data_IF_181247292212
#
_entry.id   IF_181247292212
#
_cell.length_a   1.000
_cell.length_b   1.000
_cell.length_c   1.000
_cell.angle_alpha   90.00
_cell.angle_beta   90.00
_cell.angle_gamma   90.00
#
_symmetry.space_group_name_H-M   'P 1'
#
loop_
_entity.id
_entity.type
_entity.pdbx_description
1 polymer ?
#
# COMPACT_ATOMS: atom_id res chain seq x y z
N UNK A 1 -40.06 -8.57 68.12
CA UNK A 1 -39.21 -9.61 69.09
C UNK A 1 -37.58 -9.24 68.75
N UNK A 2 -36.53 -9.17 69.44
CA UNK A 2 -35.03 -9.01 69.76
C UNK A 2 -34.71 -10.05 69.93
N UNK A 3 -33.10 -10.00 70.11
CA UNK A 3 -32.25 -10.94 70.20
C UNK A 3 -31.44 -12.11 69.15
N UNK A 4 -30.12 -11.70 68.12
CA UNK A 4 -29.23 -11.18 69.43
C UNK A 4 -28.14 -12.11 70.35
N UNK A 5 -27.55 -13.50 69.80
CA UNK A 5 -25.82 -12.93 69.82
C UNK A 5 -25.19 -13.96 69.52
N UNK A 6 -24.59 -14.15 68.14
CA UNK A 6 -22.85 -14.10 68.85
C UNK A 6 -21.91 -13.38 67.66
N UNK A 7 -21.25 -12.27 67.21
CA UNK A 7 -20.52 -12.40 66.87
C UNK A 7 -18.77 -12.92 67.16
N UNK A 8 -17.98 -13.47 66.60
CA UNK A 8 -16.18 -13.70 66.62
C UNK A 8 -15.65 -13.32 65.46
N UNK A 9 -15.22 -11.74 65.65
CA UNK A 9 -14.23 -11.16 64.75
C UNK A 9 -12.80 -11.96 64.63
N UNK A 10 -12.19 -12.47 63.17
CA UNK A 10 -11.00 -12.26 63.20
C UNK A 10 -10.39 -11.88 62.13
N UNK A 11 -9.80 -11.01 61.82
CA UNK A 11 -9.09 -9.87 61.05
C UNK A 11 -7.78 -10.86 60.49
N UNK A 12 -7.54 -10.63 58.72
CA UNK A 12 -6.65 -11.41 57.97
C UNK A 12 -5.29 -11.74 58.73
N UNK A 13 -4.44 -12.85 58.17
CA UNK A 13 -3.32 -13.33 57.54
C UNK A 13 -3.48 -13.79 56.24
N UNK A 14 -2.66 -12.97 55.34
CA UNK A 14 -2.69 -13.76 53.87
C UNK A 14 -1.27 -14.60 54.23
N UNK A 15 -1.60 -15.33 53.83
CA UNK A 15 -0.82 -16.51 53.63
C UNK A 15 -0.36 -16.80 52.11
N UNK A 16 0.06 -16.40 50.77
CA UNK A 16 0.13 -17.02 49.96
C UNK A 16 0.31 -18.79 49.50
N UNK A 17 -0.65 -19.34 49.48
CA UNK A 17 -0.54 -21.39 48.74
C UNK A 17 -0.94 -20.97 47.78
N UNK A 18 -0.50 -20.65 46.64
CA UNK A 18 -0.31 -21.81 45.30
C UNK A 18 -1.67 -21.93 45.47
N UNK A 19 -2.00 -21.20 44.08
CA UNK A 19 -3.13 -21.68 42.35
C UNK A 19 -2.46 -23.14 41.92
N UNK A 20 -2.63 -23.89 42.42
CA UNK A 20 -2.39 -24.91 41.78
C UNK A 20 -3.43 -25.78 40.28
N UNK A 21 -4.50 -25.16 40.93
CA UNK A 21 -6.06 -26.18 40.68
C UNK A 21 -6.34 -25.14 39.62
N UNK A 22 -6.38 -23.88 38.99
CA UNK A 22 -6.68 -23.58 38.17
C UNK A 22 -5.76 -23.07 36.75
N UNK A 23 -4.62 -23.24 36.98
CA UNK A 23 -3.91 -23.48 36.09
C UNK A 23 -3.25 -24.84 35.16
N UNK A 24 -3.96 -25.92 36.17
CA UNK A 24 -3.49 -26.70 35.22
C UNK A 24 -5.06 -26.73 33.70
N UNK A 25 -6.20 -26.74 34.28
CA UNK A 25 -7.38 -27.05 33.76
C UNK A 25 -6.99 -25.62 32.32
N UNK A 26 -6.42 -24.81 32.37
CA UNK A 26 -6.55 -23.48 31.37
C UNK A 26 -4.80 -24.03 30.07
N UNK A 27 -3.72 -25.01 31.29
CA UNK A 27 -3.26 -25.41 30.52
C UNK A 27 -3.51 -26.57 29.69
N UNK A 28 -4.56 -27.42 29.69
CA UNK A 28 -5.23 -28.47 29.03
C UNK A 28 -6.18 -28.19 28.11
N UNK A 29 -6.95 -26.90 28.36
CA UNK A 29 -7.61 -27.00 27.19
C UNK A 29 -7.36 -26.25 25.78
N UNK A 30 -6.12 -26.36 25.85
CA UNK A 30 -5.43 -26.00 24.47
C UNK A 30 -4.92 -27.00 23.73
N UNK A 31 -5.30 -28.30 24.07
CA UNK A 31 -4.49 -29.45 23.55
C UNK A 31 -5.99 -30.80 22.65
N UNK A 32 -6.60 -30.50 22.60
CA UNK A 32 -7.52 -31.26 21.87
C UNK A 32 -8.24 -30.54 20.48
N UNK A 33 -7.94 -29.48 19.61
CA UNK A 33 -8.53 -29.74 18.44
C UNK A 33 -8.23 -31.23 17.63
N UNK A 34 -9.18 -32.00 16.93
CA UNK A 34 -8.86 -32.89 16.58
C UNK A 34 -7.75 -32.20 15.24
N UNK A 35 -6.96 -33.33 14.73
CA UNK A 35 -5.82 -33.04 14.17
C UNK A 35 -6.74 -33.20 12.77
N UNK A 36 -6.74 -31.91 11.94
CA UNK A 36 -6.91 -31.96 10.48
C UNK A 36 -6.64 -32.63 9.53
N UNK A 37 -6.85 -33.49 8.92
CA UNK A 37 -6.76 -34.17 7.40
C UNK A 37 -7.35 -33.40 6.22
N UNK A 38 -6.47 -33.44 5.13
CA UNK A 38 -7.23 -32.95 4.06
C UNK A 38 -6.49 -31.97 2.95
N UNK A 39 -6.74 -31.99 1.72
CA UNK A 39 -5.58 -31.59 0.69
C UNK A 39 -6.25 -29.93 0.21
N UNK A 40 -5.87 -29.22 0.24
CA UNK A 40 -6.39 -27.47 -0.34
C UNK A 40 -5.87 -27.22 -2.20
N UNK A 41 -7.16 -27.00 -2.32
CA UNK A 41 -6.37 -26.30 -3.90
C UNK A 41 -7.69 -25.22 -3.96
N UNK A 42 -7.33 -23.84 -4.37
CA UNK A 42 -7.81 -22.64 -5.27
C UNK A 42 -7.73 -22.47 -6.51
N UNK A 43 -8.51 -22.29 -7.22
CA UNK A 43 -8.75 -22.34 -8.72
C UNK A 43 -9.06 -20.28 -8.97
N UNK A 44 -8.35 -19.57 -9.55
CA UNK A 44 -8.98 -18.18 -9.40
C UNK A 44 -8.71 -17.66 -11.02
N UNK A 45 -9.15 -17.39 -11.85
CA UNK A 45 -9.51 -16.00 -12.71
C UNK A 45 -10.44 -15.26 -13.08
N UNK A 46 -10.33 -14.59 -14.16
CA UNK A 46 -11.61 -13.32 -13.83
C UNK A 46 -13.06 -13.70 -14.24
N UNK A 47 -13.85 -13.25 -13.43
CA UNK A 47 -15.21 -14.05 -13.76
C UNK A 47 -16.12 -13.63 -14.85
N UNK A 48 -15.20 -12.68 -16.13
CA UNK A 48 -15.88 -12.41 -17.29
C UNK A 48 -14.64 -12.70 -18.18
N UNK A 49 -14.82 -12.42 -19.38
CA UNK A 49 -13.91 -12.42 -20.68
C UNK A 49 -15.03 -12.47 -21.96
N UNK A 50 -14.20 -11.71 -22.99
CA UNK A 50 -14.63 -11.19 -24.33
C UNK A 50 -14.57 -12.69 -24.83
N UNK A 51 -14.99 -12.98 -26.10
CA UNK A 51 -14.62 -13.86 -27.47
C UNK A 51 -13.47 -13.57 -27.55
N UNK A 52 -12.22 -14.62 -27.65
CA UNK A 52 -11.12 -13.60 -28.76
C UNK A 52 -9.78 -13.42 -27.01
N UNK A 53 -10.84 -13.39 -25.83
CA UNK A 53 -9.36 -13.00 -24.55
C UNK A 53 -8.64 -14.43 -24.26
N UNK A 54 -7.70 -13.90 -23.86
CA UNK A 54 -6.65 -14.69 -23.29
C UNK A 54 -6.81 -14.42 -21.82
N UNK A 55 -7.61 -15.76 -20.67
CA UNK A 55 -7.71 -15.72 -19.55
C UNK A 55 -6.38 -16.66 -18.75
N UNK A 56 -6.10 -15.93 -17.97
CA UNK A 56 -5.26 -16.56 -16.79
C UNK A 56 -6.26 -17.18 -15.83
N UNK A 57 -5.79 -18.75 -15.59
CA UNK A 57 -6.00 -19.32 -14.70
C UNK A 57 -5.13 -19.85 -13.49
N UNK A 58 -5.21 -19.51 -12.14
CA UNK A 58 -3.94 -19.55 -10.85
C UNK A 58 -5.04 -20.89 -10.39
N UNK A 59 -4.02 -21.94 -10.51
CA UNK A 59 -4.02 -22.93 -9.84
C UNK A 59 -3.08 -23.42 -8.75
N UNK A 60 -3.74 -23.15 -6.93
CA UNK A 60 -2.84 -22.78 -5.94
C UNK A 60 -3.30 -24.63 -5.31
N UNK A 61 -1.92 -25.32 -5.50
CA UNK A 61 -2.46 -26.74 -4.10
C UNK A 61 -1.56 -26.52 -3.00
N UNK A 62 -1.92 -26.42 -1.69
CA UNK A 62 -1.47 -26.65 -0.71
C UNK A 62 -2.18 -27.85 0.41
N UNK A 63 -1.10 -27.54 2.08
CA UNK A 63 -1.86 -28.73 2.60
C UNK A 63 -2.13 -27.85 3.87
N UNK A 64 -3.23 -27.78 4.06
CA UNK A 64 -4.10 -27.54 5.60
C UNK A 64 -3.89 -28.47 6.61
N UNK A 65 -3.07 -29.52 6.05
CA UNK A 65 -3.71 -30.63 7.44
C UNK A 65 -2.51 -30.68 8.06
N UNK A 66 -2.92 -31.20 9.44
CA UNK A 66 -1.13 -31.55 10.21
C UNK A 66 -0.30 -32.55 10.29
N UNK A 67 -0.82 -33.60 9.46
CA UNK A 67 0.22 -34.04 8.50
C UNK A 67 0.72 -34.02 6.83
N UNK A 68 2.13 -34.66 6.45
CA UNK A 68 2.88 -34.49 5.63
C UNK A 68 1.80 -35.07 4.66
N UNK A 69 1.56 -34.77 3.53
CA UNK A 69 0.93 -35.36 2.23
C UNK A 69 2.34 -35.40 0.90
N UNK A 70 1.56 -37.12 0.35
CA UNK A 70 2.75 -37.67 -0.29
C UNK A 70 1.51 -37.96 -1.83
N UNK A 71 1.91 -38.25 -2.68
CA UNK A 71 1.54 -38.62 -3.89
C UNK A 71 0.15 -37.53 -4.79
N UNK A 72 0.44 -36.41 -4.34
CA UNK A 72 -0.58 -35.31 -4.81
C UNK A 72 -0.76 -35.10 -6.22
N UNK A 73 -1.53 -35.92 -6.62
CA UNK A 73 -2.11 -35.73 -8.03
C UNK A 73 -2.77 -34.73 -8.25
N UNK A 74 -2.72 -34.39 -9.64
CA UNK A 74 -3.54 -32.79 -9.70
C UNK A 74 -3.90 -32.96 -11.34
N UNK A 75 -5.01 -33.15 -11.54
CA UNK A 75 -5.86 -32.98 -12.66
C UNK A 75 -6.64 -31.71 -13.15
N UNK A 76 -6.86 -31.02 -13.80
CA UNK A 76 -7.54 -30.18 -15.01
C UNK A 76 -7.72 -30.07 -16.37
N UNK A 77 -8.77 -31.16 -16.70
CA UNK A 77 -9.41 -31.32 -18.28
C UNK A 77 -9.62 -30.67 -19.00
N UNK A 78 -10.00 -28.98 -18.30
CA UNK A 78 -9.84 -27.92 -19.39
C UNK A 78 -8.40 -27.87 -19.83
N UNK A 79 -7.81 -27.60 -18.88
CA UNK A 79 -6.37 -27.37 -18.79
C UNK A 79 -5.41 -28.01 -19.68
N UNK A 80 -5.52 -29.18 -19.62
CA UNK A 80 -5.19 -30.44 -19.94
C UNK A 80 -3.25 -30.62 -18.88
N UNK A 81 -3.78 -30.10 -17.51
CA UNK A 81 -2.95 -30.05 -15.88
C UNK A 81 -3.01 -31.70 -16.08
N UNK A 82 -2.23 -32.75 -15.83
CA UNK A 82 -1.88 -33.99 -15.07
C UNK A 82 -0.68 -34.02 -14.35
N UNK A 83 -0.73 -33.59 -12.97
CA UNK A 83 0.92 -33.73 -12.55
C UNK A 83 0.55 -34.60 -11.03
N UNK A 84 1.83 -34.77 -10.94
CA UNK A 84 1.91 -35.72 -9.59
C UNK A 84 2.81 -34.84 -8.47
N UNK A 85 2.48 -34.10 -7.80
CA UNK A 85 3.58 -33.92 -6.77
C UNK A 85 3.72 -34.65 -5.38
N UNK A 86 5.74 -35.09 -5.47
CA UNK A 86 5.53 -36.42 -4.63
C UNK A 86 5.30 -35.66 -3.15
N UNK A 87 5.35 -34.79 -2.79
CA UNK A 87 5.57 -34.57 -1.42
C UNK A 87 5.11 -33.06 -0.60
N UNK A 88 4.48 -32.71 0.48
CA UNK A 88 3.58 -31.72 0.79
C UNK A 88 4.02 -31.66 2.37
N UNK A 89 4.89 -30.70 3.00
CA UNK A 89 5.20 -30.78 4.81
C UNK A 89 3.26 -30.19 5.08
N UNK A 90 3.28 -30.67 6.38
CA UNK A 90 2.12 -30.21 6.78
C UNK A 90 2.50 -28.87 7.16
N UNK A 91 0.99 -28.35 7.15
CA UNK A 91 0.67 -26.89 7.55
C UNK A 91 0.98 -25.86 6.22
N UNK A 92 1.84 -26.63 5.40
CA UNK A 92 2.06 -25.79 4.30
C UNK A 92 1.04 -25.31 3.64
N UNK A 93 0.44 -23.98 4.16
CA UNK A 93 -0.32 -23.27 3.17
C UNK A 93 0.25 -22.71 1.94
N UNK A 94 1.18 -22.26 1.56
CA UNK A 94 2.10 -21.29 0.72
C UNK A 94 1.71 -22.09 -0.16
N UNK A 95 1.71 -23.56 -0.35
CA UNK A 95 1.37 -24.74 -1.51
C UNK A 95 2.29 -24.13 -2.94
N UNK A 96 1.66 -25.17 -3.86
CA UNK A 96 2.03 -25.09 -5.21
C UNK A 96 1.31 -24.19 -5.92
N UNK A 97 1.65 -23.72 -7.15
CA UNK A 97 0.49 -22.91 -7.83
C UNK A 97 0.99 -23.34 -9.30
N UNK A 98 0.30 -22.98 -10.11
CA UNK A 98 0.10 -23.37 -11.17
C UNK A 98 -0.06 -22.14 -11.96
N UNK A 99 0.40 -21.72 -13.38
CA UNK A 99 -0.37 -20.35 -13.66
C UNK A 99 -0.86 -21.28 -15.24
N UNK A 100 -1.85 -21.07 -16.11
CA UNK A 100 -2.18 -21.40 -17.39
C UNK A 100 -2.96 -19.99 -18.26
N UNK A 101 -3.10 -20.67 -19.47
CA UNK A 101 -3.41 -19.12 -20.65
C UNK A 101 -4.57 -20.28 -21.39
N UNK A 102 -5.44 -19.56 -21.36
CA UNK A 102 -6.81 -20.22 -22.29
C UNK A 102 -7.17 -18.85 -23.07
N UNK A 103 -7.40 -19.14 -24.65
CA UNK A 103 -8.86 -18.37 -25.23
C UNK A 103 -9.64 -18.47 -25.15
N UNK A 104 -10.79 -17.96 -25.12
CA UNK A 104 -12.07 -17.72 -24.88
C UNK A 104 -12.28 -17.80 -26.33
N UNK A 105 -13.16 -18.97 -26.90
CA UNK A 105 -13.65 -19.01 -28.25
C UNK A 105 -15.47 -18.91 -28.27
N UNK A 106 -15.96 -18.16 -29.60
CA UNK A 106 -17.31 -18.06 -29.66
C UNK A 106 -18.38 -19.16 -29.39
N UNK A 107 -17.84 -20.28 -29.56
CA UNK A 107 -18.57 -21.84 -29.41
C UNK A 107 -18.01 -22.17 -28.21
N UNK A 108 -17.47 -21.76 -27.26
CA UNK A 108 -17.39 -22.09 -25.97
C UNK A 108 -19.04 -22.10 -24.66
N UNK A 109 -19.28 -22.51 -23.63
CA UNK A 109 -20.58 -22.70 -23.27
C UNK A 109 -20.31 -21.42 -22.27
N UNK A 110 -21.58 -20.93 -21.82
CA UNK A 110 -21.62 -19.52 -21.38
C UNK A 110 -22.58 -19.63 -20.17
N UNK A 111 -22.13 -19.89 -18.53
CA UNK A 111 -20.78 -19.40 -18.15
C UNK A 111 -19.86 -20.93 -18.58
N UNK A 112 -18.32 -19.89 -19.09
CA UNK A 112 -17.48 -21.40 -18.84
C UNK A 112 -16.95 -21.47 -18.08
N UNK A 113 -17.52 -22.87 -17.49
CA UNK A 113 -17.33 -23.63 -16.13
C UNK A 113 -15.92 -24.29 -15.79
N UNK A 114 -14.79 -24.19 -15.71
CA UNK A 114 -13.60 -24.85 -15.39
C UNK A 114 -13.68 -25.62 -14.04
N UNK A 115 -12.71 -26.48 -13.90
CA UNK A 115 -13.23 -27.42 -12.36
C UNK A 115 -11.49 -28.08 -11.98
N UNK A 116 -10.64 -28.38 -11.46
CA UNK A 116 -9.56 -28.74 -10.99
C UNK A 116 -9.72 -29.63 -9.45
N UNK A 117 -9.36 -30.68 -9.84
CA UNK A 117 -9.18 -32.04 -9.44
C UNK A 117 -7.98 -32.19 -8.43
N UNK A 118 -7.98 -32.51 -6.96
CA UNK A 118 -6.71 -32.78 -6.26
C UNK A 118 -6.86 -34.42 -5.68
N UNK A 119 -6.16 -34.92 -5.51
CA UNK A 119 -6.07 -36.04 -4.45
C UNK A 119 -4.41 -36.15 -4.14
N UNK A 120 -5.05 -36.67 -2.65
CA UNK A 120 -3.43 -36.68 -1.70
C UNK A 120 -3.62 -37.73 -0.69
N UNK A 121 -2.69 -38.66 -0.47
CA UNK A 121 -2.50 -39.40 0.72
C UNK A 121 -1.89 -39.04 1.90
N UNK A 122 -1.91 -39.09 3.27
CA UNK A 122 -0.97 -39.07 4.46
C UNK A 122 -0.85 -40.31 5.27
N UNK A 123 -0.56 -40.72 6.41
CA UNK A 123 -0.60 -41.35 7.34
C UNK A 123 -1.72 -42.60 7.84
N UNK A 124 -2.75 -41.24 7.44
CA UNK A 124 -4.07 -42.05 7.75
C UNK A 124 -5.54 -42.14 6.87
N UNK A 125 -4.85 -41.40 5.59
CA UNK A 125 -6.30 -42.42 4.26
C UNK A 125 -5.41 -41.54 2.88
N UNK A 126 -6.61 -41.30 2.00
CA UNK A 126 -6.53 -40.45 1.06
C UNK A 126 -7.53 -39.68 0.88
N UNK A 127 -7.53 -38.26 0.27
CA UNK A 127 -8.07 -37.31 0.74
C UNK A 127 -8.82 -36.23 -0.88
N UNK A 128 -9.60 -35.87 -1.24
CA UNK A 128 -9.43 -35.19 -2.28
C UNK A 128 -9.80 -33.92 -2.07
N UNK A 129 -9.86 -32.83 -2.93
CA UNK A 129 -10.48 -31.56 -3.18
C UNK A 129 -10.53 -31.32 -4.41
N UNK A 130 -11.70 -29.49 -5.04
CA UNK A 130 -12.04 -29.43 -5.36
C UNK A 130 -12.00 -28.21 -5.75
N UNK A 131 -11.61 -27.36 -7.05
CA UNK A 131 -11.98 -25.91 -6.75
C UNK A 131 -12.43 -25.68 -8.60
N UNK A 132 -13.36 -24.58 -8.48
CA UNK A 132 -14.32 -24.53 -9.71
C UNK A 132 -14.23 -22.86 -9.93
N UNK A 133 -13.88 -22.43 -11.24
CA UNK A 133 -14.05 -21.23 -12.00
C UNK A 133 -14.85 -20.97 -12.63
N UNK A 134 -15.82 -20.03 -12.83
CA UNK A 134 -17.28 -20.05 -13.69
C UNK A 134 -16.41 -18.35 -14.36
N UNK A 135 -16.52 -17.97 -15.94
CA UNK A 135 -16.50 -17.21 -16.55
C UNK A 135 -17.52 -16.51 -17.63
N UNK A 136 -18.26 -15.34 -17.62
CA UNK A 136 -19.42 -15.05 -18.19
C UNK A 136 -18.89 -14.82 -19.47
N UNK A 137 -18.57 -15.25 -20.77
CA UNK A 137 -18.67 -14.86 -22.23
C UNK A 137 -19.19 -13.71 -22.90
N UNK A 138 -18.54 -12.50 -22.98
CA UNK A 138 -19.08 -11.49 -23.61
C UNK A 138 -18.59 -11.75 -25.73
N UNK A 139 -19.31 -11.94 -25.83
CA UNK A 139 -19.25 -12.32 -27.55
C UNK A 139 -19.07 -10.94 -28.25
N UNK A 140 -19.50 -9.26 -27.98
CA UNK A 140 -19.14 -7.96 -28.35
C UNK A 140 -18.77 -7.06 -27.46
N UNK A 141 -17.87 -6.37 -27.85
CA UNK A 141 -17.41 -5.36 -26.97
C UNK A 141 -18.45 -3.96 -27.65
N UNK A 142 -19.73 -4.18 -26.85
CA UNK A 142 -20.27 -2.90 -27.47
C UNK A 142 -20.64 -2.08 -25.69
N UNK A 143 -20.19 -2.00 -25.08
CA UNK A 143 -19.64 -0.92 -24.34
C UNK A 143 -18.15 -1.05 -24.27
N UNK A 144 -17.56 0.32 -23.58
CA UNK A 144 -16.34 0.46 -23.11
C UNK A 144 -15.74 1.15 -21.79
N UNK A 145 -15.13 1.26 -20.84
CA UNK A 145 -14.83 1.74 -19.96
C UNK A 145 -13.02 2.15 -19.67
N UNK A 146 -12.89 3.14 -19.77
CA UNK A 146 -11.72 3.84 -19.63
C UNK A 146 -11.56 4.78 -18.18
N UNK A 147 -10.24 4.39 -17.23
CA UNK A 147 -10.10 5.08 -16.22
C UNK A 147 -8.41 5.10 -16.40
N UNK A 148 -8.22 6.30 -15.62
CA UNK A 148 -7.45 7.55 -15.86
C UNK A 148 -6.82 7.85 -14.28
N UNK A 149 -6.17 7.54 -13.48
CA UNK A 149 -5.18 8.28 -12.59
C UNK A 149 -3.94 9.09 -12.55
N UNK A 150 -3.36 9.27 -11.34
CA UNK A 150 -2.33 9.76 -11.07
C UNK A 150 -1.41 8.98 -11.60
N UNK A 151 0.07 9.05 -12.10
CA UNK A 151 1.12 7.51 -12.00
C UNK A 151 1.48 7.42 -11.01
N UNK A 152 2.01 8.43 -9.82
CA UNK A 152 2.51 8.18 -8.70
C UNK A 152 1.80 9.37 -7.69
N UNK A 153 1.82 9.29 -6.52
CA UNK A 153 1.08 10.24 -5.18
C UNK A 153 1.78 9.93 -4.39
N UNK A 154 1.27 10.86 -3.50
CA UNK A 154 1.73 10.68 -1.77
C UNK A 154 0.67 10.37 -1.35
N UNK A 155 1.13 9.46 0.23
CA UNK A 155 0.52 8.98 1.08
C UNK A 155 -0.84 10.36 1.61
N UNK A 156 -1.58 10.18 1.85
CA UNK A 156 -2.44 11.41 2.13
C UNK A 156 -2.71 12.64 1.50
N UNK A 157 -2.43 12.23 0.18
CA UNK A 157 -3.07 13.23 -1.30
C UNK A 157 -3.77 13.11 -1.61
N UNK A 158 -4.67 13.89 -2.18
CA UNK A 158 -6.03 14.49 -2.60
C UNK A 158 -6.04 14.09 -4.36
N UNK A 159 -5.73 12.90 -4.76
CA UNK A 159 -5.74 12.42 -6.11
C UNK A 159 -7.25 12.18 -6.97
N UNK A 160 -7.14 12.99 -8.34
CA UNK A 160 -8.46 13.08 -8.95
C UNK A 160 -8.13 11.83 -9.58
N UNK A 161 -9.31 10.77 -10.29
CA UNK A 161 -9.87 9.72 -11.23
C UNK A 161 -10.81 10.09 -11.86
N UNK A 162 -10.11 10.04 -13.21
CA UNK A 162 -11.27 10.09 -14.48
C UNK A 162 -11.93 8.83 -14.91
N UNK A 163 -13.15 8.65 -15.32
CA UNK A 163 -14.07 7.13 -15.47
C UNK A 163 -14.49 7.38 -16.69
N UNK A 164 -13.85 6.99 -18.02
CA UNK A 164 -15.28 7.47 -19.13
C UNK A 164 -15.42 6.13 -19.45
N UNK A 165 -16.72 5.90 -19.80
CA UNK A 165 -17.89 5.11 -20.44
C UNK A 165 -18.36 5.32 -21.69
N UNK A 166 -18.21 4.39 -22.49
CA UNK A 166 -19.05 4.80 -24.25
C UNK A 166 -19.52 3.66 -24.55
N UNK A 167 -20.84 3.69 -24.77
CA UNK A 167 -21.39 2.85 -25.48
C UNK A 167 -20.59 2.42 -27.35
N UNK A 168 -20.08 1.96 -27.46
CA UNK A 168 -19.16 1.01 -28.45
C UNK A 168 -20.60 0.43 -30.06
N UNK A 169 -21.71 0.60 -28.87
CA UNK A 169 -22.64 -0.71 -30.00
C UNK A 169 -23.06 -0.09 -31.01
N UNK A 170 -24.02 -0.67 -31.50
CA UNK A 170 -24.98 0.04 -32.51
C UNK A 170 -26.42 0.29 -32.20
N UNK A 171 -26.85 0.48 -31.08
CA UNK A 171 -27.44 0.31 -30.40
C UNK A 171 -27.43 0.65 -28.91
N UNK A 172 -28.78 1.66 -28.65
CA UNK A 172 -29.06 2.47 -27.26
C UNK A 172 -29.21 1.34 -26.36
N UNK A 173 -28.39 1.41 -25.48
CA UNK A 173 -27.64 0.86 -23.34
C UNK A 173 -28.70 1.68 -22.91
N UNK A 174 -29.37 0.63 -21.89
CA UNK A 174 -30.79 1.36 -21.02
C UNK A 174 -30.09 0.62 -19.53
N UNK A 175 -30.63 1.25 -18.86
CA UNK A 175 -29.64 1.00 -17.47
C UNK A 175 -28.25 0.78 -17.06
N UNK A 176 -27.33 1.27 -17.85
CA UNK A 176 -25.91 1.23 -17.51
C UNK A 176 -25.76 1.56 -15.86
N UNK A 177 -25.06 0.90 -15.35
CA UNK A 177 -24.65 0.98 -14.23
C UNK A 177 -23.07 0.85 -13.81
N UNK A 178 -22.77 2.11 -13.53
CA UNK A 178 -20.75 2.03 -13.36
C UNK A 178 -21.13 2.14 -11.91
N UNK A 179 -20.00 1.92 -11.59
CA UNK A 179 -19.07 1.45 -9.73
C UNK A 179 -17.97 1.59 -9.88
N UNK A 180 -17.68 2.17 -9.01
CA UNK A 180 -16.37 2.47 -8.22
C UNK A 180 -16.21 2.16 -6.63
N UNK A 181 -15.96 0.79 -6.31
CA UNK A 181 -15.86 0.52 -4.73
C UNK A 181 -14.92 1.58 -3.81
N UNK A 182 -13.63 1.40 -4.36
CA UNK A 182 -12.84 2.13 -3.88
C UNK A 182 -13.16 3.98 -3.59
N UNK A 183 -13.86 4.57 -4.66
CA UNK A 183 -14.23 5.86 -4.64
C UNK A 183 -15.71 6.02 -3.99
N UNK A 184 -16.57 4.83 -3.80
CA UNK A 184 -17.85 4.86 -3.04
C UNK A 184 -18.55 5.56 -4.19
N UNK A 185 -18.13 5.44 -5.71
CA UNK A 185 -19.62 5.90 -6.79
C UNK A 185 -20.12 4.61 -7.03
N UNK A 186 -21.27 5.56 -7.43
CA UNK A 186 -22.27 4.70 -8.48
C UNK A 186 -23.04 5.82 -9.07
N UNK A 187 -23.43 5.01 -10.39
CA UNK A 187 -24.28 5.89 -11.67
C UNK A 187 -24.74 4.88 -12.15
N UNK A 188 -26.05 5.58 -12.13
CA UNK A 188 -27.65 4.45 -13.39
C UNK A 188 -27.97 5.81 -14.39
N UNK A 189 -27.64 5.15 -15.73
CA UNK A 189 -28.43 5.70 -16.60
C UNK A 189 -28.36 5.23 -17.84
N UNK A 190 -28.90 5.81 -19.26
CA UNK A 190 -28.98 5.32 -20.28
C UNK A 190 -27.66 5.82 -21.12
N UNK A 191 -27.13 5.04 -22.36
CA UNK A 191 -26.15 5.40 -23.27
C UNK A 191 -27.03 5.14 -24.12
N UNK A 192 -26.93 6.22 -25.07
CA UNK A 192 -27.23 5.84 -26.75
C UNK A 192 -26.28 5.85 -27.76
N UNK A 193 -26.69 5.38 -29.01
CA UNK A 193 -25.63 4.88 -29.64
C UNK A 193 -24.43 5.79 -29.59
N UNK A 194 -23.09 5.90 -29.59
CA UNK A 194 -22.30 6.50 -29.76
C UNK A 194 -21.63 7.10 -28.43
N UNK A 195 -22.48 7.04 -27.56
CA UNK A 195 -22.60 8.63 -26.44
C UNK A 195 -21.46 7.94 -25.15
N UNK A 196 -21.08 8.90 -24.68
CA UNK A 196 -19.94 8.78 -23.95
C UNK A 196 -20.90 9.34 -22.25
N UNK A 197 -20.03 9.08 -21.27
CA UNK A 197 -20.01 9.83 -19.95
C UNK A 197 -18.47 9.84 -19.28
N UNK A 198 -18.71 10.74 -18.57
CA UNK A 198 -17.01 11.36 -17.82
C UNK A 198 -17.72 12.11 -16.55
N UNK A 199 -16.39 10.94 -15.81
CA UNK A 199 -16.70 11.10 -14.17
C UNK A 199 -15.82 11.23 -13.96
N UNK A 200 -15.32 12.58 -13.33
CA UNK A 200 -14.27 13.16 -12.57
C UNK A 200 -14.50 13.20 -10.63
N UNK A 201 -13.52 12.04 -9.96
CA UNK A 201 -13.89 11.77 -8.64
C UNK A 201 -12.37 11.95 -8.40
N UNK A 202 -12.78 12.40 -6.48
CA UNK A 202 -11.52 12.66 -5.98
C UNK A 202 -11.34 11.81 -5.20
N UNK A 203 -10.25 11.23 -4.90
CA UNK A 203 -9.82 9.96 -3.58
C UNK A 203 -8.76 11.03 -2.54
N UNK A 204 -8.81 10.63 -1.26
CA UNK A 204 -7.27 10.76 -0.26
C UNK A 204 -6.98 9.17 -0.02
N UNK A 205 -5.40 9.24 -0.73
CA UNK A 205 -4.38 7.95 -0.54
C UNK A 205 -4.93 8.12 0.95
N UNK A 206 -4.86 6.41 1.59
CA UNK A 206 -4.80 6.18 3.14
C UNK A 206 -3.19 6.64 3.17
N UNK A 207 -3.12 7.22 4.31
CA UNK A 207 -1.84 7.35 5.07
C UNK A 207 -0.60 5.67 5.24
N UNK A 208 -1.80 4.61 5.25
CA UNK A 208 -1.26 3.37 5.71
C UNK A 208 -1.04 2.29 4.30
N UNK A 209 -1.37 3.29 2.95
CA UNK A 209 -1.53 2.14 1.50
C UNK A 209 -0.28 1.81 1.58
N UNK A 210 0.48 0.65 0.73
CA UNK A 210 1.10 -0.19 0.28
C UNK A 210 1.70 0.50 -0.60
N UNK A 211 3.01 0.34 -0.84
CA UNK A 211 3.72 0.80 -2.18
C UNK A 211 2.87 0.80 -3.60
N UNK A 212 2.02 0.66 -3.76
CA UNK A 212 0.84 1.00 -4.33
C UNK A 212 -0.65 0.83 -4.23
N UNK A 213 -1.32 1.89 -4.98
CA UNK A 213 -2.82 1.85 -4.72
C UNK A 213 -3.44 1.64 -6.22
N UNK A 214 -4.33 0.81 -6.49
CA UNK A 214 -4.93 0.48 -7.71
C UNK A 214 -6.58 -0.25 -7.71
N UNK A 215 -6.65 1.17 -8.42
CA UNK A 215 -7.64 1.43 -8.30
C UNK A 215 -8.96 1.26 -9.47
N UNK A 216 -9.99 0.04 -9.09
CA UNK A 216 -10.70 -0.40 -10.42
C UNK A 216 -12.99 0.15 -10.79
N UNK A 217 -12.71 0.76 -11.52
CA UNK A 217 -13.77 0.83 -12.31
C UNK A 217 -14.60 -0.34 -12.94
N UNK A 218 -16.10 -0.56 -12.65
CA UNK A 218 -16.54 -1.72 -13.72
C UNK A 218 -18.30 -0.52 -13.87
N UNK A 219 -18.44 -1.33 -15.00
CA UNK A 219 -19.28 -0.80 -15.73
C UNK A 219 -20.38 -1.82 -16.13
N UNK A 220 -21.58 -2.14 -16.31
CA UNK A 220 -22.29 -3.26 -16.53
C UNK A 220 -23.83 -3.03 -17.13
N UNK A 221 -24.26 -3.57 -17.81
CA UNK A 221 -25.99 -3.41 -18.43
C UNK A 221 -26.77 -4.57 -18.64
N UNK A 222 -27.77 -5.21 -18.46
CA UNK A 222 -28.50 -6.02 -19.51
C UNK A 222 -29.06 -5.63 -20.88
N UNK A 223 -28.81 -6.61 -22.20
CA UNK A 223 -29.59 -6.27 -23.73
C UNK A 223 -29.61 -7.64 -23.62
N UNK A 224 -30.95 -7.75 -23.93
CA UNK A 224 -31.21 -9.13 -24.61
C UNK A 224 -31.18 -10.27 -23.72
N UNK A 225 -31.16 -10.49 -22.41
CA UNK A 225 -31.44 -11.65 -21.70
C UNK A 225 -29.32 -11.58 -21.62
N UNK A 226 -28.51 -11.00 -21.98
CA UNK A 226 -27.27 -11.09 -22.03
C UNK A 226 -26.52 -9.35 -21.13
N UNK A 227 -25.99 -10.53 -20.03
CA UNK A 227 -25.06 -9.39 -19.37
C UNK A 227 -24.17 -9.09 -20.14
N UNK A 228 -23.91 -7.69 -20.44
CA UNK A 228 -22.57 -7.22 -20.80
C UNK A 228 -22.36 -6.29 -19.74
N UNK A 229 -20.68 -6.55 -19.81
CA UNK A 229 -19.99 -5.81 -18.44
C UNK A 229 -18.39 -5.49 -18.77
N UNK A 230 -17.81 -4.37 -18.28
CA UNK A 230 -16.13 -4.13 -18.71
C UNK A 230 -15.93 -3.19 -17.36
N UNK A 231 -14.76 -3.54 -17.31
CA UNK A 231 -13.99 -2.84 -15.84
C UNK A 231 -12.46 -2.61 -16.63
N UNK A 232 -12.49 -1.29 -15.77
CA UNK A 232 -11.15 -0.53 -16.03
C UNK A 232 -10.31 -0.17 -14.66
N UNK A 233 -8.90 -0.55 -14.81
CA UNK A 233 -8.35 -0.29 -13.74
C UNK A 233 -7.19 0.67 -13.97
N UNK A 234 -6.68 1.00 -12.64
CA UNK A 234 -5.19 2.36 -12.73
C UNK A 234 -4.64 2.34 -11.62
N UNK A 235 -3.38 2.21 -11.76
CA UNK A 235 -2.55 1.88 -10.78
C UNK A 235 -1.41 2.96 -10.44
N UNK A 236 -1.62 3.14 -9.08
CA UNK A 236 -0.61 4.50 -9.11
C UNK A 236 0.00 3.85 -8.12
N UNK A 237 1.55 4.70 -8.47
CA UNK A 237 2.98 4.66 -7.38
C UNK A 237 2.77 5.25 -6.21
N UNK A 238 2.83 4.62 -4.90
CA UNK A 238 2.73 5.18 -4.17
C UNK A 238 3.81 5.58 -3.17
N UNK A 239 4.50 7.14 -3.74
CA UNK A 239 5.96 7.14 -3.18
C UNK A 239 5.79 6.96 -1.50
N UNK A 240 7.17 6.44 -1.36
CA UNK A 240 7.54 5.87 0.36
C UNK A 240 7.38 7.49 1.62
N UNK A 241 6.39 6.94 2.82
CA UNK A 241 6.53 8.02 3.44
C UNK A 241 7.78 8.66 3.63
N UNK A 242 7.03 10.04 3.79
CA UNK A 242 7.87 11.28 3.82
C UNK A 242 9.32 10.93 5.56
N UNK A 243 10.46 10.82 5.32
CA UNK A 243 10.79 10.91 6.46
C UNK A 243 10.79 12.56 7.20
N UNK A 244 10.40 12.79 8.10
CA UNK A 244 10.96 13.70 9.16
C UNK A 244 12.21 14.13 9.18
N UNK A 245 12.07 15.99 8.86
CA UNK A 245 13.56 16.45 8.79
C UNK A 245 14.50 16.31 9.34
N UNK A 246 15.42 15.94 9.92
CA UNK A 246 16.23 15.71 11.31
C UNK A 246 16.78 17.20 11.68
N UNK A 247 16.91 17.65 12.67
CA UNK A 247 17.04 19.08 12.82
C UNK A 247 18.63 19.32 13.02
N UNK A 248 19.22 20.43 12.95
CA UNK A 248 20.72 21.29 12.46
C UNK A 248 21.41 20.27 13.62
N UNK A 249 20.54 20.02 14.80
CA UNK A 249 21.26 19.47 16.59
C UNK A 249 21.37 17.95 16.09
N UNK A 250 20.49 17.40 15.12
CA UNK A 250 20.86 15.97 14.64
C UNK A 250 22.20 15.65 13.64
N UNK A 251 22.02 16.22 13.37
CA UNK A 251 23.36 15.82 11.87
C UNK A 251 24.28 16.65 12.63
N UNK A 252 24.50 17.50 13.56
CA UNK A 252 25.90 17.94 14.16
C UNK A 252 25.81 16.33 15.35
N UNK A 253 25.10 16.00 15.70
CA UNK A 253 25.64 14.83 16.74
C UNK A 253 25.87 13.58 15.94
N UNK A 254 25.11 13.29 15.00
CA UNK A 254 25.17 12.07 14.42
C UNK A 254 26.04 12.15 12.56
N UNK A 255 27.13 12.19 12.78
CA UNK A 255 28.06 12.09 11.50
C UNK A 255 28.02 11.00 11.20
N UNK A 256 28.08 9.83 11.56
CA UNK A 256 27.51 8.28 10.76
C UNK A 256 26.66 8.15 9.76
N UNK A 257 25.29 9.31 10.23
CA UNK A 257 24.54 8.81 9.49
C UNK A 257 24.60 9.85 8.17
N UNK A 258 25.49 10.63 7.84
CA UNK A 258 25.46 11.85 7.09
C UNK A 258 24.98 11.24 5.33
N UNK A 259 24.32 11.24 4.84
CA UNK A 259 24.43 10.52 3.18
C UNK A 259 25.08 10.95 2.16
N UNK A 260 26.40 11.71 2.77
CA UNK A 260 27.24 12.49 2.08
C UNK A 260 28.81 13.08 2.79
N UNK A 261 29.58 12.53 2.06
CA UNK A 261 31.30 13.06 2.72
C UNK A 261 31.24 14.75 2.56
N UNK A 262 30.32 15.45 1.49
CA UNK A 262 30.95 16.43 1.21
C UNK A 262 29.36 17.41 1.27
N UNK A 263 29.35 18.65 1.61
CA UNK A 263 27.91 19.05 1.14
C UNK A 263 29.19 20.82 0.81
N UNK A 264 28.17 21.86 -0.37
CA UNK A 264 28.42 22.44 -1.27
C UNK A 264 27.68 23.84 0.03
N UNK A 265 28.49 24.74 -0.15
CA UNK A 265 27.24 25.79 0.56
C UNK A 265 28.15 27.13 -0.19
N UNK A 266 27.22 27.76 -0.58
CA UNK A 266 27.83 29.32 -1.44
C UNK A 266 28.08 28.42 -2.77
N UNK A 267 29.49 29.00 -2.95
CA UNK A 267 30.51 28.50 -3.99
C UNK A 267 31.68 27.42 -3.82
N UNK A 268 31.74 27.04 -2.39
CA UNK A 268 32.72 26.73 -1.43
C UNK A 268 31.96 25.16 -1.16
N UNK A 269 32.68 24.12 -1.77
CA UNK A 269 32.95 22.66 -1.36
C UNK A 269 33.79 22.29 0.09
N UNK A 270 32.64 21.79 1.17
CA UNK A 270 33.27 21.81 2.59
C UNK A 270 33.53 19.98 2.71
N UNK A 271 34.80 19.80 2.97
CA UNK A 271 33.98 18.15 3.85
C UNK A 271 33.48 18.16 4.81
N UNK A 272 33.23 16.69 5.36
CA UNK A 272 31.95 16.76 6.58
C UNK A 272 32.57 17.24 7.68
N UNK A 273 34.13 16.77 8.05
CA UNK A 273 34.61 17.55 8.98
C UNK A 273 34.81 18.72 8.91
N UNK A 274 34.67 19.51 7.92
CA UNK A 274 34.47 21.42 7.81
C UNK A 274 33.05 21.52 7.91
N UNK A 275 31.97 20.88 7.22
CA UNK A 275 30.71 21.39 7.61
C UNK A 275 30.47 21.00 8.90
N UNK A 276 30.66 19.91 9.87
CA UNK A 276 30.46 19.99 11.02
C UNK A 276 30.80 21.18 11.93
N UNK A 277 32.23 21.95 11.64
CA UNK A 277 32.68 22.97 12.38
C UNK A 277 31.32 23.89 11.99
N UNK A 278 30.98 24.04 10.90
CA UNK A 278 30.23 24.87 10.70
C UNK A 278 28.45 25.20 11.76
N UNK A 279 28.67 23.70 11.45
CA UNK A 279 27.09 23.57 12.95
C UNK A 279 27.49 23.76 13.95
N UNK A 280 28.62 24.05 14.19
CA UNK A 280 28.75 23.85 15.89
C UNK A 280 29.08 25.33 16.17
N UNK A 281 29.13 26.56 14.89
CA UNK A 281 29.47 27.45 15.25
C UNK A 281 28.03 28.46 14.98
N UNK A 282 26.68 27.55 14.85
CA UNK A 282 25.37 28.08 14.52
C UNK A 282 24.91 28.80 15.09
N UNK A 283 25.33 29.34 16.88
CA UNK A 283 24.94 29.96 17.67
C UNK A 283 25.89 31.66 17.56
N UNK A 284 26.83 31.40 16.37
CA UNK A 284 27.26 33.12 16.81
C UNK A 284 26.55 34.63 16.61
N UNK A 285 26.97 35.55 16.71
CA UNK A 285 26.15 36.47 16.62
C UNK A 285 26.30 37.18 14.87
N UNK A 286 26.62 36.39 13.60
CA UNK A 286 27.10 36.45 12.54
C UNK A 286 25.80 35.63 11.68
N UNK A 287 25.37 36.38 11.19
CA UNK A 287 23.91 35.49 10.53
C UNK A 287 24.33 34.84 9.28
N UNK A 288 25.68 34.82 8.84
CA UNK A 288 25.72 34.29 7.40
C UNK A 288 26.40 32.63 8.21
N UNK A 289 27.10 32.74 9.65
CA UNK A 289 26.81 31.36 10.43
C UNK A 289 25.72 30.67 10.97
N UNK A 290 24.51 31.59 11.30
CA UNK A 290 23.66 30.98 11.43
C UNK A 290 23.12 30.63 10.18
N UNK A 291 22.60 30.97 8.96
CA UNK A 291 22.53 30.86 7.87
C UNK A 291 22.89 29.08 7.67
N UNK A 292 24.21 29.49 7.08
CA UNK A 292 24.71 28.54 7.17
C UNK A 292 24.74 27.17 7.45
N UNK A 293 24.87 27.35 9.08
CA UNK A 293 24.67 25.89 9.80
C UNK A 293 22.60 25.27 9.32
N UNK A 294 21.76 25.87 9.25
CA UNK A 294 20.85 25.51 8.85
C UNK A 294 20.48 25.20 7.29
N UNK A 295 21.45 25.90 6.17
CA UNK A 295 21.73 25.46 5.03
C UNK A 295 22.55 24.38 4.94
N UNK A 296 23.26 24.14 5.89
CA UNK A 296 23.79 22.04 5.76
C UNK A 296 23.17 21.44 6.38
N UNK A 297 22.30 21.60 7.46
CA UNK A 297 21.12 20.86 8.06
C UNK A 297 19.78 20.32 6.93
N UNK A 298 19.38 21.39 6.20
CA UNK A 298 18.74 21.36 4.95
C UNK A 298 18.93 20.64 3.86
N UNK A 299 20.84 20.51 3.08
CA UNK A 299 20.84 20.23 2.19
C UNK A 299 21.17 18.56 3.17
N UNK A 300 21.35 18.25 4.07
CA UNK A 300 21.25 16.94 4.28
C UNK A 300 19.70 16.08 4.52
N UNK A 301 19.24 16.80 5.07
CA UNK A 301 18.05 16.31 4.87
C UNK A 301 17.63 16.60 3.34
N UNK A 302 17.72 17.26 2.29
CA UNK A 302 17.20 17.11 0.72
C UNK A 302 17.73 15.53 0.47
N UNK A 303 19.21 15.49 0.73
CA UNK A 303 19.59 14.36 0.46
C UNK A 303 19.30 12.93 1.15
N UNK A 304 18.73 13.13 2.42
CA UNK A 304 18.43 11.94 2.99
C UNK A 304 16.55 11.52 2.59
N UNK A 305 16.13 12.89 2.00
CA UNK A 305 14.65 12.63 2.13
C UNK A 305 13.92 13.61 1.04
N UNK A 306 13.41 12.92 0.26
CA UNK A 306 13.04 14.16 -1.43
C UNK A 306 11.06 13.80 -1.15
N UNK A 307 11.26 15.03 0.26
CA UNK A 307 9.18 15.80 0.43
C UNK A 307 10.04 16.65 -0.14
N UNK A 308 8.53 16.95 -1.12
CA UNK A 308 8.48 17.96 -1.69
C UNK A 308 7.92 19.07 -1.58
N UNK A 309 6.43 18.78 0.04
CA UNK A 309 5.83 19.62 1.08
C UNK A 309 6.25 20.25 2.09
N UNK A 310 6.57 21.07 2.18
CA UNK A 310 6.76 22.01 3.48
C UNK A 310 6.18 23.19 3.46
N UNK A 311 5.07 23.30 5.33
CA UNK A 311 4.26 24.55 5.06
C UNK A 311 4.91 25.28 6.29
N UNK A 312 5.24 26.24 6.13
CA UNK A 312 5.40 27.26 6.82
C UNK A 312 4.43 28.64 7.18
N UNK A 313 4.15 28.89 8.56
CA UNK A 313 3.12 30.00 8.67
C UNK A 313 1.49 29.40 7.53
N UNK A 314 1.11 28.25 7.74
CA UNK A 314 -0.17 27.92 6.61
C UNK A 314 -0.17 28.30 5.43
N UNK A 315 1.53 28.79 4.42
CA UNK A 315 1.44 28.91 3.58
C UNK A 315 2.48 28.06 3.24
N UNK A 316 2.50 27.17 1.75
CA UNK A 316 2.88 26.14 0.97
C UNK A 316 4.54 26.59 0.51
N UNK A 317 5.66 26.19 1.04
CA UNK A 317 6.67 27.20 1.07
C UNK A 317 7.79 25.82 0.28
N UNK A 318 8.38 25.98 -0.88
CA UNK A 318 9.22 25.66 -2.11
C UNK A 318 10.91 25.45 -1.36
N UNK A 319 10.70 24.61 -0.49
CA UNK A 319 12.34 24.51 0.06
C UNK A 319 13.07 24.61 -0.58
N UNK A 320 12.84 23.90 -2.13
CA UNK A 320 14.63 23.88 -2.96
C UNK A 320 15.11 25.15 -3.68
N UNK A 321 13.70 25.89 -3.75
CA UNK A 321 14.46 27.68 -3.63
C UNK A 321 14.61 28.36 -2.83
N UNK A 322 14.23 27.94 -1.54
CA UNK A 322 14.79 28.71 -0.56
C UNK A 322 16.71 28.11 -0.19
N UNK A 323 16.57 26.85 -0.28
CA UNK A 323 18.02 26.13 -0.13
C UNK A 323 18.93 26.99 -1.69
N UNK A 324 18.66 27.14 -2.58
CA UNK A 324 19.01 28.22 -3.59
C UNK A 324 19.15 29.34 -3.28
N UNK A 325 17.92 29.96 -2.52
CA UNK A 325 18.55 31.24 -2.33
C UNK A 325 19.30 31.74 -1.02
N UNK A 326 19.82 31.02 0.42
CA UNK A 326 20.75 30.72 0.82
C UNK A 326 21.80 30.71 -0.04
N UNK A 327 22.08 29.80 -0.57
CA UNK A 327 23.27 29.44 -0.97
C UNK A 327 23.46 30.67 -2.24
N UNK A 328 22.95 31.17 -2.95
CA UNK A 328 23.36 32.49 -3.82
C UNK A 328 23.78 33.30 -2.78
N UNK A 329 23.06 33.52 -1.68
CA UNK A 329 23.31 34.92 -0.80
C UNK A 329 24.46 34.83 -0.22
N UNK A 330 24.97 32.92 0.32
CA UNK A 330 26.30 32.83 0.80
C UNK A 330 27.11 32.63 0.25
N UNK A 331 26.90 32.66 -1.57
CA UNK A 331 28.02 33.41 -2.32
C UNK A 331 28.41 34.18 -2.27
N UNK A 332 27.98 35.76 -1.93
CA UNK A 332 27.94 36.67 -2.09
C UNK A 332 28.48 36.85 -1.52
N UNK A 333 28.15 36.59 0.81
CA UNK A 333 28.37 36.92 1.47
C UNK A 333 29.02 35.64 2.22
N UNK A 334 30.52 35.57 1.68
CA UNK A 334 30.98 34.38 2.32
C UNK A 334 31.03 34.47 4.03
N UNK A 335 31.03 33.11 4.45
CA UNK A 335 31.15 32.61 6.10
C UNK A 335 32.16 33.40 6.96
N UNK A 336 31.26 34.30 7.87
CA UNK A 336 32.37 34.69 8.77
C UNK A 336 32.33 36.33 8.55
N UNK A 337 31.50 36.89 7.17
CA UNK A 337 31.84 38.13 6.66
C UNK A 337 30.65 39.28 7.50
N UNK A 338 29.80 38.84 8.22
CA UNK A 338 28.94 39.60 9.34
C UNK A 338 28.22 40.71 8.65
N UNK A 339 27.70 40.28 7.68
CA UNK A 339 26.59 41.46 6.98
C UNK A 339 25.61 42.15 8.21
N UNK A 340 25.45 43.38 8.03
CA UNK A 340 24.47 44.53 8.52
C UNK A 340 22.96 44.84 7.48
N UNK A 341 22.26 45.26 8.55
CA UNK A 341 21.13 46.11 8.15
C UNK A 341 20.55 45.29 7.07
N UNK A 342 20.01 45.57 5.67
CA UNK A 342 18.90 44.84 5.18
C UNK A 342 19.64 43.44 5.06
N UNK A 343 20.91 43.14 4.13
CA UNK A 343 21.89 41.75 4.15
C UNK A 343 21.61 41.12 5.42
N UNK A 344 21.71 41.31 6.92
CA UNK A 344 21.46 40.61 7.53
C UNK A 344 20.07 40.36 8.05
N UNK A 345 19.13 41.01 7.11
CA UNK A 345 17.85 40.73 7.84
C UNK A 345 17.51 39.51 6.72
N UNK A 346 17.90 39.62 5.19
CA UNK A 346 17.26 38.86 4.33
C UNK A 346 18.15 37.19 4.71
N UNK A 347 19.40 37.69 5.48
CA UNK A 347 20.23 36.26 5.79
C UNK A 347 19.11 35.42 7.05
N UNK A 348 18.37 36.23 8.37
CA UNK A 348 17.45 35.70 9.38
C UNK A 348 16.59 34.88 8.97
N UNK A 349 15.91 35.95 7.79
CA UNK A 349 14.69 35.37 7.28
C UNK A 349 14.84 33.64 6.13
N UNK A 350 15.57 33.84 5.97
CA UNK A 350 16.67 32.20 5.09
C UNK A 350 16.49 31.35 6.48
N UNK A 351 17.27 32.08 6.86
CA UNK A 351 17.74 30.92 8.20
C UNK A 351 16.48 30.55 9.39
N UNK A 352 15.51 31.39 9.12
CA UNK A 352 14.08 30.87 9.89
C UNK A 352 13.26 29.90 9.07
N UNK A 353 13.03 30.57 8.10
CA UNK A 353 12.38 29.48 7.33
C UNK A 353 13.03 28.09 7.50
N UNK A 354 14.49 27.71 6.81
CA UNK A 354 15.02 26.96 6.50
C UNK A 354 15.31 25.67 8.21
N UNK A 355 15.09 26.89 9.11
CA UNK A 355 14.76 25.96 10.49
C UNK A 355 13.81 25.76 10.80
N UNK A 356 12.46 26.06 10.02
CA UNK A 356 11.51 25.69 10.71
C UNK A 356 11.30 24.13 9.77
N UNK A 357 11.87 24.24 8.20
CA UNK A 357 11.67 22.97 8.04
C UNK A 357 12.62 22.00 8.22
N UNK A 358 13.63 22.02 8.70
CA UNK A 358 14.47 21.51 9.84
C UNK A 358 13.96 20.52 11.10
N UNK A 359 12.72 21.17 11.42
CA UNK A 359 12.28 20.72 12.87
C UNK A 359 10.92 20.71 12.47
N UNK A 360 10.76 20.50 11.59
CA UNK A 360 9.07 19.86 10.86
C UNK A 360 8.95 18.36 11.35
N UNK A 361 7.75 18.26 11.97
CA UNK A 361 7.24 17.37 11.63
C UNK A 361 6.27 16.90 11.06
N UNK A 362 6.58 15.77 10.05
CA UNK A 362 4.96 15.33 9.21
C UNK A 362 3.96 15.34 9.50
N UNK A 363 3.41 16.70 9.06
CA UNK A 363 1.19 16.13 9.60
C UNK A 363 0.76 14.95 9.00
#
# INVERSE_FOLDING_TARGET
>A
MINMISVKKFTALVATIVLIGASLAYVFASQLQPAFHGVGVLKNADSFAYTGDLVEYQIRVYNPSNYDLYNINVTDPMLGLNDMIPFMAATNTTGLTYTFYREVLEDDPNPLINEVYVEAVDSEGAYSSSSTQAITIITERIIDIAKMGPDSAYQGEMIMYTITVNNTGAVDLFGVVVEDEMLGFSWEGDLSEGESNVFNLTYRVPCDAEETLTNTATVWCELNETMIYAEALWTTELLSPCIPPHSMGYWKNHPEEWPVEEVEIGNVTYTKEEALVILKEANAKDATRMLAAQLVASKLNKVSNDCSTFCYCDETVDIAEVISDADIFLGEHPIGSNPQDDDRQAALQLKDILDAYNNSECD
#
